data_IF_562384371797
#
_entry.id   IF_562384371797
#
_cell.length_a   1.000
_cell.length_b   1.000
_cell.length_c   1.000
_cell.angle_alpha   90.00
_cell.angle_beta   90.00
_cell.angle_gamma   90.00
#
_symmetry.space_group_name_H-M   'P 1'
#
loop_
_entity.id
_entity.type
_entity.pdbx_description
1 polymer ?
#
# COMPACT_ATOMS: atom_id res chain seq x y z
N UNK A 1 -27.70 -10.26 -15.59
CA UNK A 1 -25.96 -10.56 -14.64
C UNK A 1 -25.73 -9.25 -13.83
N UNK A 2 -26.39 -8.93 -12.48
CA UNK A 2 -26.24 -8.04 -11.69
C UNK A 2 -24.69 -7.29 -11.07
N UNK A 3 -24.09 -6.30 -11.06
CA UNK A 3 -22.94 -5.99 -10.70
C UNK A 3 -22.99 -6.00 -9.02
N UNK A 4 -22.60 -7.32 -8.08
CA UNK A 4 -22.58 -6.99 -6.56
C UNK A 4 -21.79 -6.37 -6.27
N UNK A 5 -21.43 -5.33 -6.21
CA UNK A 5 -20.66 -4.13 -5.30
C UNK A 5 -20.73 -4.50 -3.92
N UNK A 6 -19.89 -5.28 -3.60
CA UNK A 6 -19.06 -5.82 -2.19
C UNK A 6 -18.42 -4.38 -1.55
N UNK A 7 -19.12 -3.92 -0.42
CA UNK A 7 -18.25 -2.74 0.10
C UNK A 7 -17.31 -3.39 0.93
N UNK A 8 -15.77 -3.47 0.75
CA UNK A 8 -14.53 -3.70 1.71
C UNK A 8 -14.32 -2.40 2.35
N UNK A 9 -14.81 -2.57 3.20
CA UNK A 9 -14.81 -1.22 4.23
C UNK A 9 -13.50 -1.24 5.25
N UNK A 10 -12.85 -2.47 5.46
CA UNK A 10 -11.87 -3.10 6.51
C UNK A 10 -10.43 -3.46 5.49
N UNK A 11 -9.72 -3.93 6.18
CA UNK A 11 -8.62 -5.01 5.16
C UNK A 11 -7.84 -4.30 4.03
N UNK A 12 -7.89 -2.90 4.04
CA UNK A 12 -7.56 -2.61 2.74
C UNK A 12 -7.16 -1.01 2.75
N UNK A 13 -5.74 -1.02 2.06
CA UNK A 13 -5.49 0.24 2.29
C UNK A 13 -5.50 0.80 0.54
N UNK A 14 -5.78 2.16 0.29
CA UNK A 14 -5.61 2.68 -0.82
C UNK A 14 -4.67 3.51 -1.48
N UNK A 15 -2.98 2.80 -2.14
CA UNK A 15 -2.34 3.56 -1.94
C UNK A 15 -2.03 3.88 -3.45
N UNK A 16 -1.31 4.86 -3.49
CA UNK A 16 -1.16 5.86 -5.40
C UNK A 16 -0.20 4.58 -5.69
N UNK A 17 -0.71 4.33 -7.30
CA UNK A 17 0.07 3.68 -7.76
C UNK A 17 1.39 4.03 -8.16
N UNK A 18 1.99 5.34 -8.73
CA UNK A 18 2.68 6.34 -9.00
C UNK A 18 4.08 4.99 -9.03
N UNK A 19 4.70 5.39 -7.26
CA UNK A 19 5.41 4.67 -6.60
C UNK A 19 5.94 3.25 -6.96
N UNK A 20 4.39 2.28 -7.26
CA UNK A 20 4.39 0.80 -7.61
C UNK A 20 5.03 0.64 -9.14
N UNK A 21 4.43 1.58 -9.77
CA UNK A 21 4.79 1.36 -11.41
C UNK A 21 5.89 2.30 -11.56
N UNK A 22 6.94 2.45 -11.03
CA UNK A 22 8.17 3.43 -11.32
C UNK A 22 9.05 1.89 -11.24
N UNK A 23 9.56 2.47 -12.67
CA UNK A 23 10.47 1.08 -13.26
C UNK A 23 11.86 0.90 -12.56
N UNK A 24 12.18 1.80 -12.07
CA UNK A 24 13.48 2.40 -11.24
C UNK A 24 13.60 1.89 -10.21
N UNK A 25 12.53 1.18 -9.67
CA UNK A 25 12.35 0.57 -8.33
C UNK A 25 12.44 -0.90 -8.60
N UNK A 26 13.50 -1.61 -7.65
CA UNK A 26 13.49 -2.76 -7.59
C UNK A 26 11.89 -3.36 -6.91
N UNK A 27 11.72 -4.85 -7.37
CA UNK A 27 10.60 -5.46 -6.86
C UNK A 27 10.77 -5.25 -5.21
N UNK A 28 11.41 -5.87 -4.41
CA UNK A 28 11.95 -5.38 -3.50
C UNK A 28 11.25 -3.82 -2.34
N UNK A 29 12.18 -3.43 -3.19
CA UNK A 29 12.05 -1.68 -2.63
C UNK A 29 10.40 -1.66 -2.83
N UNK A 30 9.89 -2.27 -3.93
CA UNK A 30 8.57 -2.05 -4.16
C UNK A 30 7.73 -2.69 -2.58
N UNK A 31 7.65 -3.86 -2.54
CA UNK A 31 7.29 -4.55 -1.34
C UNK A 31 7.56 -3.72 -0.26
N UNK A 32 8.97 -3.23 -0.32
CA UNK A 32 8.72 -2.35 1.27
C UNK A 32 7.92 -0.80 1.44
N UNK A 33 8.11 -0.01 -0.07
CA UNK A 33 7.20 0.79 -0.27
C UNK A 33 5.45 0.62 0.17
N UNK A 34 5.50 -0.71 -0.70
CA UNK A 34 3.76 -1.27 -0.38
C UNK A 34 3.38 -1.33 1.20
N UNK A 35 4.75 -2.21 2.41
CA UNK A 35 3.86 -2.05 3.50
C UNK A 35 4.10 -0.67 4.55
N UNK A 36 4.89 -0.04 3.54
CA UNK A 36 5.15 1.30 4.96
C UNK A 36 3.69 2.00 4.38
N UNK A 37 3.11 1.99 3.03
CA UNK A 37 1.99 2.73 2.80
C UNK A 37 0.11 1.82 3.66
N UNK A 38 0.84 1.12 4.27
CA UNK A 38 0.02 -0.08 5.12
C UNK A 38 -0.14 0.74 6.62
N UNK A 39 0.63 1.37 6.88
CA UNK A 39 0.63 1.87 8.15
C UNK A 39 0.35 3.28 8.66
N UNK A 40 -0.20 3.50 9.71
CA UNK A 40 -0.81 4.56 10.13
C UNK A 40 0.32 6.00 10.07
N UNK A 41 -0.06 7.09 9.55
CA UNK A 41 0.43 8.39 9.15
C UNK A 41 1.65 8.08 10.49
N UNK A 42 1.18 8.09 12.04
CA UNK A 42 2.36 8.21 13.16
C UNK A 42 2.88 7.26 13.06
N UNK A 43 3.23 6.52 12.18
CA UNK A 43 4.06 5.19 12.29
C UNK A 43 5.92 5.83 12.92
N UNK A 44 6.16 5.79 14.11
CA UNK A 44 7.31 5.55 14.39
C UNK A 44 8.59 4.71 14.23
N UNK A 45 10.12 5.07 13.03
CA UNK A 45 10.77 4.12 13.18
C UNK A 45 11.54 4.18 14.71
N UNK A 46 11.47 3.73 15.28
CA UNK A 46 12.57 3.01 16.44
C UNK A 46 13.84 2.78 15.67
N UNK A 47 14.79 3.60 15.71
CA UNK A 47 16.16 3.16 15.40
C UNK A 47 16.76 2.40 17.11
N UNK A 48 17.26 1.26 17.32
CA UNK A 48 18.48 1.20 18.32
C UNK A 48 19.20 1.61 18.20
#
# INVERSE_FOLDING_TARGET
MGIFRVKKDNNYSVINNTGLKDKRLSWKAKGILAYILTLPDDWVFYRE
#
